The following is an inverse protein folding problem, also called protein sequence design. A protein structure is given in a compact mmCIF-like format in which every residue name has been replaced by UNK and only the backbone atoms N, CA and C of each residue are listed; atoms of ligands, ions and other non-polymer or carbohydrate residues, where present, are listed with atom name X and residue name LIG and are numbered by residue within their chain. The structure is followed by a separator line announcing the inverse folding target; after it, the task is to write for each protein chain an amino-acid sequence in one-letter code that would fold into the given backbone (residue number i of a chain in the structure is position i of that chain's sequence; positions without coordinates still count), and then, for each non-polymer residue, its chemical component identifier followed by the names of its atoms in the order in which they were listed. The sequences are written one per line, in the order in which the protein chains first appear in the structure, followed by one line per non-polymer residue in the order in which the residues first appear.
data_IF_307124869930
#
_entry.id   IF_307124869930
#
_cell.length_a   1.000
_cell.length_b   1.000
_cell.length_c   1.000
_cell.angle_alpha   90.00
_cell.angle_beta   90.00
_cell.angle_gamma   90.00
#
_symmetry.space_group_name_H-M   'P 1'
#
loop_
_entity.id
_entity.type
_entity.pdbx_description
1 polymer ?
#
# COMPACT_ATOMS: atom_id res chain seq x y z
N UNK A 1 17.20 21.06 3.92
CA UNK A 1 15.44 20.28 3.76
C UNK A 1 15.83 19.03 3.77
N UNK A 2 14.81 18.23 4.40
CA UNK A 2 14.78 16.96 4.77
C UNK A 2 15.41 16.61 5.92
N UNK A 3 14.76 16.07 7.12
CA UNK A 3 15.47 15.85 8.44
C UNK A 3 13.96 16.00 9.55
N UNK A 4 12.87 15.95 9.61
CA UNK A 4 11.82 16.28 10.50
C UNK A 4 12.59 15.17 11.69
N UNK A 5 12.76 15.94 12.94
CA UNK A 5 13.31 15.54 13.97
C UNK A 5 11.94 14.93 14.33
N UNK A 6 12.93 13.33 14.75
CA UNK A 6 11.57 12.42 15.17
C UNK A 6 11.21 12.59 16.89
N UNK A 7 12.05 13.61 17.33
CA UNK A 7 11.20 13.96 18.55
C UNK A 7 10.47 15.27 18.74
N UNK A 8 9.91 15.62 17.72
CA UNK A 8 9.15 16.67 17.06
C UNK A 8 7.82 15.91 17.35
N UNK A 9 6.91 16.32 18.95
CA UNK A 9 5.54 15.91 19.18
C UNK A 9 4.29 16.54 18.12
N UNK A 10 4.56 17.53 16.99
CA UNK A 10 4.10 18.19 16.19
C UNK A 10 4.39 16.79 14.96
N UNK A 11 5.30 16.36 14.32
CA UNK A 11 5.54 15.19 13.65
C UNK A 11 4.67 14.26 14.22
N UNK A 12 4.97 13.98 15.42
CA UNK A 12 4.07 12.52 15.38
C UNK A 12 2.41 12.93 15.82
N UNK A 13 2.06 13.63 15.95
CA UNK A 13 0.48 14.37 16.01
C UNK A 13 0.00 14.33 14.20
N UNK A 14 0.90 14.78 13.53
CA UNK A 14 0.24 14.78 12.02
C UNK A 14 0.19 12.91 11.50
N UNK A 15 1.19 12.50 11.87
CA UNK A 15 1.14 10.98 11.58
C UNK A 15 0.46 10.36 12.35
N UNK A 16 0.01 10.46 13.64
CA UNK A 16 -1.38 10.23 14.23
C UNK A 16 -2.70 10.48 13.71
N UNK A 17 -2.90 11.66 13.48
CA UNK A 17 -3.76 12.51 12.71
C UNK A 17 -4.09 11.35 11.29
N UNK A 18 -3.30 11.19 10.58
CA UNK A 18 -3.55 10.47 9.04
C UNK A 18 -4.01 9.07 9.42
N UNK A 19 -3.88 8.41 10.39
CA UNK A 19 -4.78 7.22 10.78
C UNK A 19 -5.80 7.19 11.61
N UNK A 20 -6.58 8.59 11.93
CA UNK A 20 -7.70 8.50 12.03
C UNK A 20 -8.61 8.86 10.91
N UNK A 21 -8.21 8.57 9.45
CA UNK A 21 -8.64 8.71 8.09
C UNK A 21 -8.36 7.31 7.42
N UNK A 22 -7.01 6.87 7.50
CA UNK A 22 -6.37 5.84 6.44
C UNK A 22 -6.00 4.82 7.78
N UNK A 23 -6.20 3.76 7.06
CA UNK A 23 -5.13 2.48 7.65
C UNK A 23 -4.33 1.78 6.34
N UNK A 24 -3.63 1.04 6.69
CA UNK A 24 -2.95 0.46 5.81
C UNK A 24 -1.94 -0.85 5.97
N UNK A 25 -1.67 -1.91 5.24
CA UNK A 25 -0.71 -2.95 5.21
C UNK A 25 0.54 -2.82 6.44
N UNK A 26 1.03 -4.31 6.27
CA UNK A 26 2.78 -3.51 6.96
C UNK A 26 3.14 -2.96 6.21
N UNK A 27 4.38 -1.75 6.70
CA UNK A 27 5.33 -1.46 6.16
C UNK A 27 6.62 -2.16 6.42
N UNK A 28 7.93 -2.47 5.66
CA UNK A 28 9.16 -3.04 6.18
C UNK A 28 8.70 -4.22 5.95
N UNK A 29 8.42 -5.08 5.10
CA UNK A 29 8.32 -6.10 4.87
C UNK A 29 9.46 -6.87 4.24
N UNK A 30 10.30 -7.81 4.79
CA UNK A 30 11.56 -7.89 4.19
C UNK A 30 11.79 -9.47 2.89
N UNK A 31 11.78 -9.05 1.69
CA UNK A 31 11.40 -10.10 0.76
C UNK A 31 10.33 -10.31 -0.05
N UNK A 32 10.33 -10.56 -1.54
CA UNK A 32 9.33 -10.85 -2.18
C UNK A 32 8.36 -11.67 -1.94
N UNK A 33 8.79 -12.82 -1.08
CA UNK A 33 7.73 -14.17 -1.09
C UNK A 33 7.18 -13.80 0.35
N UNK A 34 7.79 -13.05 0.80
CA UNK A 34 6.64 -12.27 2.38
C UNK A 34 5.60 -11.28 1.76
N UNK A 35 6.01 -10.24 1.02
CA UNK A 35 5.21 -9.31 0.49
C UNK A 35 3.59 -10.09 -0.62
N UNK A 36 4.25 -10.81 -1.06
CA UNK A 36 3.27 -11.91 -1.66
C UNK A 36 2.88 -12.76 -1.07
N UNK A 37 2.97 -13.48 0.20
CA UNK A 37 2.01 -13.71 0.84
C UNK A 37 0.67 -13.36 1.95
N UNK A 38 -0.85 -12.81 1.25
CA UNK A 38 -1.74 -12.93 1.90
C UNK A 38 -1.55 -13.16 3.38
N UNK A 39 -1.44 -13.91 3.83
CA UNK A 39 -1.69 -13.86 5.22
C UNK A 39 -0.61 -13.20 6.14
N UNK A 40 0.20 -12.69 5.85
CA UNK A 40 1.48 -11.76 6.04
C UNK A 40 1.23 -10.74 6.25
N UNK A 41 0.67 -10.06 4.67
CA UNK A 41 1.09 -9.03 3.78
C UNK A 41 -0.72 -7.96 4.06
N UNK A 42 -1.65 -8.64 4.00
CA UNK A 42 -2.89 -8.12 3.97
C UNK A 42 -3.55 -8.16 5.18
N UNK A 43 -2.92 -7.94 6.28
CA UNK A 43 -3.39 -7.47 7.30
C UNK A 43 -3.06 -5.93 7.75
N UNK A 44 -4.01 -5.46 8.98
CA UNK A 44 -3.57 -3.94 8.66
C UNK A 44 -2.67 -3.98 9.75
N UNK A 45 -1.60 -2.70 9.53
CA UNK A 45 -1.06 -2.45 10.64
C UNK A 45 -0.98 -1.21 11.56
N UNK A 46 -1.65 -0.10 10.71
CA UNK A 46 -1.64 1.02 11.74
C UNK A 46 -2.63 1.57 11.06
N UNK A 47 -3.37 2.33 11.63
CA UNK A 47 -4.98 2.83 11.97
C UNK A 47 -5.90 1.70 12.00
N UNK A 48 -7.24 1.55 11.80
CA UNK A 48 -8.34 0.66 11.71
C UNK A 48 -9.02 0.72 10.30
N UNK A 49 -8.87 -0.41 9.70
CA UNK A 49 -9.54 -0.97 8.87
C UNK A 49 -11.19 -0.55 8.85
N UNK A 50 -11.68 -0.84 9.95
CA UNK A 50 -13.21 -0.77 10.33
C UNK A 50 -13.82 1.15 10.31
N UNK A 51 -12.61 1.49 10.72
CA UNK A 51 -13.33 3.45 10.93
C UNK A 51 -12.70 4.32 10.29
N UNK A 52 -11.77 3.68 9.44
CA UNK A 52 -11.07 4.29 8.18
C UNK A 52 -11.91 4.66 7.10
N UNK A 53 -11.92 5.98 6.97
CA UNK A 53 -12.15 6.46 4.86
C UNK A 53 -11.49 5.93 4.20
N UNK A 54 -10.12 5.94 4.39
CA UNK A 54 -9.14 5.42 3.31
C UNK A 54 -8.13 4.46 3.52
N UNK A 55 -8.35 2.85 2.35
CA UNK A 55 -7.18 1.90 2.76
C UNK A 55 -5.87 2.30 1.80
N UNK A 56 -4.58 2.17 2.35
CA UNK A 56 -3.32 2.25 2.03
C UNK A 56 -2.84 0.74 1.43
N UNK A 57 -2.54 0.42 0.76
CA UNK A 57 -1.30 -0.79 0.37
C UNK A 57 0.03 -0.63 0.17
N UNK A 58 0.70 -1.03 0.82
CA UNK A 58 2.54 -0.74 1.08
C UNK A 58 2.88 -1.89 -0.06
N UNK A 59 3.06 -1.92 -1.12
CA UNK A 59 3.45 -3.23 -2.07
C UNK A 59 4.74 -2.59 -2.52
N UNK A 60 5.50 -2.70 -1.63
CA UNK A 60 7.00 -2.77 -1.46
C UNK A 60 7.92 -3.55 -0.45
N UNK A 61 8.68 -4.11 -0.83
CA UNK A 61 9.53 -5.10 0.28
C UNK A 61 11.07 -4.23 0.32
N UNK A 62 11.76 -4.34 1.57
CA UNK A 62 12.83 -4.18 1.54
C UNK A 62 13.88 -5.20 1.63
N UNK A 63 15.46 -5.35 1.22
CA UNK A 63 16.14 -6.31 0.89
C UNK A 63 17.00 -6.25 1.86
N UNK A 64 18.27 -6.77 0.93
CA UNK A 64 20.03 -6.25 2.08
C UNK A 64 19.74 -5.06 3.17
N UNK A 65 20.50 -5.35 4.10
CA UNK A 65 20.29 -3.78 5.20
C UNK A 65 18.91 -3.35 5.23
N UNK A 66 17.49 -4.23 5.05
CA UNK A 66 16.01 -3.16 5.42
C UNK A 66 15.94 -2.31 4.16
N UNK A 67 16.52 -1.93 3.22
CA UNK A 67 16.72 -0.58 2.36
C UNK A 67 15.84 -1.58 1.11
N UNK A 68 15.77 -0.12 0.20
CA UNK A 68 14.69 -0.68 -0.96
C UNK A 68 15.64 -1.44 -2.14
N UNK A 69 15.15 -2.59 -3.08
CA UNK A 69 16.03 -3.16 -3.99
C UNK A 69 15.08 -3.40 -5.22
N UNK A 70 15.74 -2.62 -6.23
CA UNK A 70 15.28 -2.71 -7.14
C UNK A 70 14.94 -4.22 -7.76
N UNK A 71 15.74 -5.32 -7.52
CA UNK A 71 15.60 -6.51 -8.07
C UNK A 71 14.32 -7.46 -7.03
N UNK A 72 14.06 -6.94 -6.18
CA UNK A 72 12.50 -6.78 -5.46
C UNK A 72 11.71 -6.64 -6.09
N UNK A 73 11.69 -4.95 -6.37
CA UNK A 73 10.71 -4.33 -7.36
C UNK A 73 10.72 -5.00 -8.48
N UNK A 74 11.68 -5.43 -9.15
CA UNK A 74 10.89 -6.25 -10.10
C UNK A 74 10.16 -7.30 -10.42
N UNK A 75 10.87 -8.19 -8.98
CA UNK A 75 9.80 -9.45 -8.79
C UNK A 75 8.10 -8.72 -8.37
N UNK A 76 7.75 -7.76 -7.33
CA UNK A 76 6.96 -7.64 -6.82
C UNK A 76 5.74 -6.62 -7.54
N UNK A 77 6.66 -5.69 -8.25
CA UNK A 77 5.75 -5.01 -9.41
C UNK A 77 5.28 -5.66 -10.79
N UNK A 78 5.90 -6.75 -10.90
CA UNK A 78 5.45 -8.15 -11.87
C UNK A 78 4.16 -8.35 -12.29
N UNK A 79 3.25 -8.24 -13.25
CA UNK A 79 1.64 -7.96 -13.25
C UNK A 79 0.79 -9.05 -12.59
N UNK A 80 0.92 -10.08 -13.07
CA UNK A 80 0.22 -10.96 -11.95
C UNK A 80 0.77 -11.03 -10.65
N UNK A 81 1.71 -10.58 -9.93
CA UNK A 81 2.03 -9.90 -8.45
C UNK A 81 1.41 -8.93 -8.23
N UNK A 82 1.34 -7.84 -8.87
CA UNK A 82 0.34 -6.40 -8.03
C UNK A 82 -1.41 -7.08 -8.22
N UNK A 83 -1.45 -7.80 -9.17
CA UNK A 83 -3.06 -8.32 -9.93
C UNK A 83 -3.39 -9.23 -8.33
N UNK A 84 -3.00 -10.20 -8.45
CA UNK A 84 -2.92 -10.83 -7.36
C UNK A 84 -3.35 -10.53 -6.00
N UNK A 85 -2.59 -9.28 -5.79
CA UNK A 85 -1.82 -8.95 -4.37
C UNK A 85 -3.19 -8.11 -4.04
N UNK A 86 -3.48 -7.28 -5.15
CA UNK A 86 -4.54 -6.55 -4.86
C UNK A 86 -6.17 -6.83 -4.56
N UNK A 87 -6.44 -8.24 -5.35
CA UNK A 87 -6.92 -9.27 -5.20
C UNK A 87 -7.13 -9.86 -4.22
N UNK A 88 -6.45 -10.15 -3.12
CA UNK A 88 -6.00 -10.59 -2.19
C UNK A 88 -6.37 -9.68 -0.45
N UNK A 89 -5.63 -8.32 -1.16
CA UNK A 89 -5.84 -7.65 0.03
C UNK A 89 -7.36 -6.96 0.00
N UNK A 90 -8.09 -7.22 -1.39
CA UNK A 90 -9.45 -6.57 -1.27
C UNK A 90 -10.01 -7.41 -0.77
N UNK A 91 -10.06 -8.98 -0.79
CA UNK A 91 -10.65 -10.07 -0.08
C UNK A 91 -10.49 -9.75 1.44
N UNK A 92 -9.47 -9.59 1.59
CA UNK A 92 -8.93 -9.50 3.18
C UNK A 92 -9.64 -8.42 4.19
N UNK A 93 -10.22 -7.46 3.06
CA UNK A 93 -10.04 -6.18 4.10
C UNK A 93 -12.53 -6.03 3.38
N UNK A 94 -12.46 -6.94 2.80
CA UNK A 94 -13.59 -6.55 2.18
C UNK A 94 -14.13 -5.38 1.85
N UNK A 95 -13.18 -4.30 1.07
CA UNK A 95 -12.93 -3.41 0.16
C UNK A 95 -12.05 -3.31 -0.56
N UNK A 96 -11.96 -1.91 -1.43
CA UNK A 96 -10.81 -1.66 -2.24
C UNK A 96 -9.88 -0.69 -2.01
N UNK A 97 -8.26 -0.62 -1.93
CA UNK A 97 -7.63 0.06 -1.24
C UNK A 97 -7.43 1.20 -2.27
N UNK A 98 -7.25 2.35 -1.66
CA UNK A 98 -7.25 3.64 -2.09
C UNK A 98 -5.63 4.17 -3.12
N UNK A 99 -4.82 3.84 -1.89
CA UNK A 99 -3.49 4.10 -2.36
C UNK A 99 -2.45 2.99 -2.57
N UNK A 100 -1.47 3.16 -3.72
CA UNK A 100 -0.98 1.62 -3.99
C UNK A 100 0.47 2.37 -3.82
N UNK A 101 1.05 2.26 -2.76
CA UNK A 101 2.76 2.57 -2.69
C UNK A 101 3.70 1.90 -2.71
N UNK A 102 4.92 1.97 -3.57
CA UNK A 102 5.61 1.11 -4.05
C UNK A 102 6.94 1.97 -4.16
N UNK A 103 7.90 1.04 -4.36
CA UNK A 103 9.57 1.35 -4.32
C UNK A 103 9.78 1.30 -6.01
N UNK A 104 10.61 2.36 -6.00
CA UNK A 104 11.26 2.05 -8.09
C UNK A 104 9.75 1.75 -8.83
N UNK A 105 8.89 3.27 -8.98
CA UNK A 105 7.40 3.58 -9.28
C UNK A 105 7.76 3.18 -11.17
N UNK A 106 8.98 3.49 -11.52
CA UNK A 106 8.85 3.09 -12.91
C UNK A 106 9.60 1.92 -13.48
N UNK A 107 9.63 0.76 -12.58
CA UNK A 107 10.03 -1.12 -13.00
C UNK A 107 9.22 -1.47 -12.30
N UNK A 108 8.71 -2.45 -13.38
CA UNK A 108 7.88 -3.27 -13.47
C UNK A 108 6.26 -2.42 -13.85
N UNK A 109 4.89 -2.91 -13.90
CA UNK A 109 3.96 -2.46 -14.75
C UNK A 109 2.35 -2.22 -13.94
N UNK A 110 3.22 -1.92 -12.43
CA UNK A 110 2.51 -1.04 -11.37
C UNK A 110 1.06 -0.41 -11.77
N UNK A 111 2.00 0.82 -12.65
CA UNK A 111 1.21 2.10 -13.14
C UNK A 111 -0.18 1.66 -14.38
N UNK A 112 0.46 0.71 -14.92
CA UNK A 112 -0.16 0.45 -16.28
C UNK A 112 -1.52 -0.80 -15.63
N UNK A 113 -1.40 -0.91 -14.67
CA UNK A 113 -1.82 -2.22 -13.78
C UNK A 113 -3.32 -1.53 -13.26
N UNK A 114 -2.50 -0.41 -11.98
CA UNK A 114 -3.76 0.41 -11.23
C UNK A 114 -4.36 1.56 -12.69
N UNK A 115 -4.11 2.14 -13.70
CA UNK A 115 -4.98 2.22 -14.54
C UNK A 115 -5.85 1.31 -15.24
N UNK A 116 -5.61 -0.09 -15.72
CA UNK A 116 -6.53 -0.71 -16.30
C UNK A 116 -7.84 -1.10 -15.10
N UNK A 117 -6.56 -1.50 -13.68
CA UNK A 117 -8.09 -1.02 -12.33
C UNK A 117 -9.25 -0.22 -12.42
N UNK A 118 -8.43 1.06 -12.20
CA UNK A 118 -9.23 2.14 -12.23
C UNK A 118 -10.11 2.23 -13.32
N UNK A 119 -9.84 1.86 -14.49
CA UNK A 119 -11.17 1.67 -15.91
C UNK A 119 -11.80 1.01 -15.72
N UNK A 120 -11.89 -0.54 -14.83
CA UNK A 120 -12.91 -1.19 -14.81
C UNK A 120 -13.33 -1.19 -13.52
N UNK A 121 -13.55 0.20 -12.70
CA UNK A 121 -14.64 0.43 -11.36
C UNK A 121 -15.74 0.87 -12.53
N UNK A 122 -16.56 0.16 -11.36
CA UNK A 122 -18.03 1.06 -12.02
C UNK A 122 -17.76 2.50 -12.05
N UNK A 123 -19.03 3.15 -12.68
CA UNK A 123 -19.06 4.63 -12.48
C UNK A 123 -19.28 5.09 -11.13
N UNK A 124 -18.63 5.79 -10.29
CA UNK A 124 -19.33 6.26 -8.99
C UNK A 124 -20.47 6.72 -9.35
N UNK A 125 -21.90 6.16 -8.28
CA UNK A 125 -22.99 6.58 -8.07
C UNK A 125 -23.00 7.84 -8.15
N UNK A 126 -23.59 9.16 -9.08
CA UNK A 126 -23.90 10.21 -9.14
C UNK A 126 -25.03 10.41 -7.69
N UNK A 127 -24.08 11.07 -6.61
CA UNK A 127 -24.60 11.03 -4.72
C UNK A 127 -24.53 12.28 -4.82
N UNK A 128 -25.01 12.85 -4.71
CA UNK A 128 -25.37 14.36 -4.03
C UNK A 128 -24.55 14.65 -3.00
N UNK A 129 -23.48 16.13 -3.34
CA UNK A 129 -22.78 16.65 -2.03
C UNK A 129 -24.11 17.68 -1.51
#
# INVERSE_FOLDING_TARGET
NEGSDCGDPLSLQVIRSTYDYTFETPFGINGADNLLDPTTSCVASRGSPESAAFGITNHYANGFLDLPSEEIARVVNARDNVRERIRACHEAFGRLLNLVLVDFWSVGEVIDIIQEFNADLPPTREGTL
#
